data_IF_343627612561
#
_entry.id   IF_343627612561
#
_cell.length_a   1.000
_cell.length_b   1.000
_cell.length_c   1.000
_cell.angle_alpha   90.00
_cell.angle_beta   90.00
_cell.angle_gamma   90.00
#
_symmetry.space_group_name_H-M   'P 1'
#
loop_
_entity.id
_entity.type
_entity.pdbx_description
1 polymer ?
#
# COMPACT_ATOMS: atom_id res chain seq x y z
N UNK A 1 6.24 -32.04 -52.04
CA UNK A 1 6.14 -32.71 -52.98
C UNK A 1 7.59 -33.93 -52.13
N UNK A 2 7.41 -35.10 -52.28
CA UNK A 2 9.14 -36.13 -52.07
C UNK A 2 9.58 -35.65 -50.69
N UNK A 3 10.53 -36.78 -50.06
CA UNK A 3 9.96 -38.30 -50.15
C UNK A 3 9.90 -39.17 -48.70
N UNK A 4 9.99 -40.46 -49.22
CA UNK A 4 9.48 -41.22 -47.94
C UNK A 4 11.16 -41.85 -47.71
N UNK A 5 11.37 -42.76 -46.48
CA UNK A 5 12.36 -43.16 -46.30
C UNK A 5 11.95 -44.60 -44.92
N UNK A 6 12.30 -45.93 -45.25
CA UNK A 6 12.20 -46.77 -43.87
C UNK A 6 13.28 -47.17 -43.23
N UNK A 7 13.65 -47.57 -42.09
CA UNK A 7 13.20 -49.36 -41.81
C UNK A 7 13.26 -49.63 -40.47
N UNK A 8 13.02 -50.80 -40.23
CA UNK A 8 13.35 -51.81 -39.23
C UNK A 8 14.42 -51.29 -37.83
N UNK A 9 13.34 -51.89 -36.85
CA UNK A 9 13.55 -53.05 -35.90
C UNK A 9 14.69 -53.63 -34.79
N UNK A 10 14.24 -54.22 -33.61
CA UNK A 10 14.50 -55.60 -33.05
C UNK A 10 14.58 -55.55 -31.38
N UNK A 11 14.21 -56.49 -30.95
CA UNK A 11 14.05 -56.53 -29.61
C UNK A 11 14.85 -57.99 -29.58
N UNK A 12 15.66 -57.91 -28.03
CA UNK A 12 16.12 -59.29 -27.63
C UNK A 12 16.06 -59.27 -26.19
N UNK A 13 15.35 -60.43 -25.56
CA UNK A 13 15.50 -60.77 -23.92
C UNK A 13 16.28 -61.41 -24.11
N UNK A 14 17.11 -61.77 -22.83
CA UNK A 14 17.10 -63.47 -22.14
C UNK A 14 17.54 -62.73 -20.40
N UNK A 15 16.44 -64.04 -19.87
CA UNK A 15 16.95 -64.90 -18.71
C UNK A 15 17.41 -65.56 -18.19
N UNK A 16 18.05 -66.11 -17.20
CA UNK A 16 18.87 -66.85 -16.31
C UNK A 16 19.21 -67.18 -14.93
N UNK A 17 17.41 -67.68 -14.07
CA UNK A 17 17.84 -67.54 -12.60
C UNK A 17 18.89 -69.05 -12.46
N UNK A 18 18.67 -69.35 -10.99
CA UNK A 18 18.96 -69.97 -9.82
C UNK A 18 20.62 -70.03 -9.56
N UNK A 19 21.03 -70.01 -8.14
CA UNK A 19 20.12 -70.50 -6.88
C UNK A 19 21.18 -71.31 -5.68
N UNK A 20 21.30 -70.95 -4.41
CA UNK A 20 21.32 -71.61 -2.77
C UNK A 20 23.16 -71.77 -2.72
N UNK A 21 23.48 -72.64 -1.74
CA UNK A 21 23.12 -72.02 -0.59
C UNK A 21 24.25 -72.75 0.84
N UNK A 22 23.99 -72.84 2.03
CA UNK A 22 24.49 -73.52 3.04
C UNK A 22 24.32 -72.94 4.21
N UNK A 23 24.36 -73.64 5.70
CA UNK A 23 23.72 -73.38 6.82
C UNK A 23 24.17 -73.99 8.59
N UNK A 24 24.04 -73.64 9.36
CA UNK A 24 23.79 -74.28 10.43
C UNK A 24 23.46 -73.32 11.44
N UNK A 25 21.50 -73.45 12.34
CA UNK A 25 21.43 -74.22 13.52
C UNK A 25 22.02 -73.70 14.43
N UNK A 26 20.80 -73.88 16.18
CA UNK A 26 19.58 -73.98 15.82
C UNK A 26 18.58 -73.03 17.36
N UNK A 27 17.60 -72.78 17.41
CA UNK A 27 16.76 -72.96 17.80
C UNK A 27 16.15 -72.42 19.68
N UNK A 28 15.63 -71.71 19.60
CA UNK A 28 13.65 -71.52 20.63
C UNK A 28 14.84 -71.18 21.92
N UNK A 29 13.53 -70.46 22.83
CA UNK A 29 11.97 -70.28 22.51
C UNK A 29 11.34 -68.72 23.61
N UNK A 30 10.61 -68.18 23.18
CA UNK A 30 9.47 -67.20 23.53
C UNK A 30 8.31 -66.76 22.61
N UNK A 31 7.35 -67.77 22.45
CA UNK A 31 6.14 -67.62 23.04
C UNK A 31 5.35 -66.01 22.15
N UNK A 32 4.21 -66.39 21.23
CA UNK A 32 3.09 -65.55 20.78
C UNK A 32 2.19 -64.35 21.41
N UNK A 33 1.97 -63.31 20.82
CA UNK A 33 0.46 -62.63 21.20
C UNK A 33 0.25 -62.14 20.13
N UNK A 34 -0.74 -62.26 19.45
CA UNK A 34 -1.73 -61.28 18.11
C UNK A 34 -2.27 -60.50 18.91
N UNK A 35 -1.59 -59.11 18.72
CA UNK A 35 -2.42 -57.72 19.03
C UNK A 35 -3.35 -57.44 17.99
N UNK A 36 -5.02 -57.58 18.21
CA UNK A 36 -6.07 -57.22 17.28
C UNK A 36 -5.98 -55.99 16.51
N UNK A 37 -6.49 -55.35 15.04
CA UNK A 37 -6.48 -54.64 15.16
C UNK A 37 -8.16 -53.74 15.03
N UNK A 38 -8.44 -52.45 15.94
CA UNK A 38 -9.37 -52.55 16.61
C UNK A 38 -9.64 -51.25 15.71
N UNK A 39 -10.73 -50.97 14.79
CA UNK A 39 -11.26 -49.70 13.82
C UNK A 39 -10.83 -48.39 14.25
N UNK A 40 -9.97 -47.51 13.42
CA UNK A 40 -9.77 -46.07 13.97
C UNK A 40 -11.26 -45.50 14.16
N UNK A 41 -11.75 -44.76 15.09
CA UNK A 41 -13.05 -43.96 14.71
C UNK A 41 -12.76 -42.51 14.30
N UNK A 42 -14.00 -42.18 13.33
CA UNK A 42 -14.37 -40.93 13.16
C UNK A 42 -14.09 -40.27 14.13
N UNK A 43 -12.62 -39.87 14.27
CA UNK A 43 -12.94 -37.94 15.18
C UNK A 43 -13.25 -37.02 13.71
N UNK A 44 -14.34 -36.46 13.78
CA UNK A 44 -14.71 -34.83 13.27
C UNK A 44 -13.43 -34.18 13.39
N UNK A 45 -12.24 -33.72 12.90
CA UNK A 45 -11.39 -32.81 13.14
C UNK A 45 -12.28 -31.46 11.95
N UNK A 46 -13.12 -30.45 13.19
CA UNK A 46 -13.43 -29.50 13.49
C UNK A 46 -12.34 -28.80 12.65
N UNK A 47 -12.75 -28.16 11.98
CA UNK A 47 -12.30 -26.98 10.93
C UNK A 47 -12.01 -25.73 11.85
N UNK A 48 -10.96 -25.31 12.21
CA UNK A 48 -11.00 -23.80 12.54
C UNK A 48 -10.48 -22.85 11.47
N UNK A 49 -11.74 -21.92 11.00
CA UNK A 49 -11.65 -20.69 10.09
C UNK A 49 -11.24 -19.91 10.10
N UNK A 50 -9.74 -19.65 11.50
CA UNK A 50 -9.73 -18.18 12.39
C UNK A 50 -8.27 -17.99 11.24
N UNK A 51 -8.44 -18.38 9.75
CA UNK A 51 -7.11 -17.42 8.92
C UNK A 51 -7.47 -16.91 8.08
N UNK A 52 -8.23 -15.83 7.81
CA UNK A 52 -8.81 -14.99 6.95
C UNK A 52 -7.18 -14.79 6.26
N UNK A 53 -7.20 -14.88 4.85
CA UNK A 53 -6.21 -14.73 3.85
C UNK A 53 -5.59 -12.93 4.29
N UNK A 54 -4.66 -12.31 4.83
CA UNK A 54 -4.43 -11.21 5.00
C UNK A 54 -4.31 -10.33 3.42
N UNK A 55 -5.29 -9.27 3.32
CA UNK A 55 -5.28 -8.62 2.15
C UNK A 55 -3.92 -7.78 2.03
N UNK A 56 -3.94 -7.20 0.67
CA UNK A 56 -2.30 -6.45 0.28
C UNK A 56 -2.34 -5.26 1.13
N UNK A 57 -3.42 -4.74 1.58
CA UNK A 57 -3.48 -3.45 2.30
C UNK A 57 -2.51 -3.61 3.71
N UNK A 58 -3.90 -4.81 4.38
CA UNK A 58 -3.32 -5.69 5.42
C UNK A 58 -2.09 -5.93 5.63
N UNK A 59 -1.20 -6.03 4.87
CA UNK A 59 0.10 -6.55 4.98
C UNK A 59 0.98 -5.14 4.36
N UNK A 60 0.50 -3.94 3.68
CA UNK A 60 0.95 -3.06 3.75
C UNK A 60 1.02 -2.27 5.05
N UNK A 61 -0.19 -1.91 5.23
CA UNK A 61 -0.29 -1.23 7.04
C UNK A 61 0.07 -1.54 7.76
N UNK A 62 0.31 -3.28 8.62
CA UNK A 62 1.68 -3.90 8.65
C UNK A 62 2.97 -3.78 9.00
N UNK A 63 3.34 -3.32 7.56
CA UNK A 63 5.03 -2.93 7.33
C UNK A 63 5.42 -1.52 7.65
N UNK A 64 4.12 -0.80 7.74
CA UNK A 64 3.95 0.88 8.19
C UNK A 64 4.55 0.56 9.20
N UNK A 65 5.43 2.32 9.49
CA UNK A 65 5.08 3.05 11.13
C UNK A 65 4.00 3.42 11.33
N UNK A 66 2.99 3.14 12.19
CA UNK A 66 1.75 3.39 12.46
C UNK A 66 1.78 4.13 12.99
N UNK A 67 0.40 5.35 12.70
CA UNK A 67 0.00 6.43 13.12
C UNK A 67 -1.09 6.48 14.16
N UNK A 68 -0.58 7.20 15.59
CA UNK A 68 -2.25 7.01 16.64
C UNK A 68 -2.26 9.16 16.83
N UNK A 69 -3.43 8.95 17.21
CA UNK A 69 -3.70 9.94 17.99
C UNK A 69 -3.81 9.90 19.33
N UNK A 70 -2.98 10.87 20.21
CA UNK A 70 -2.79 10.83 21.65
C UNK A 70 -4.37 10.62 22.24
N UNK A 71 -4.23 10.10 23.92
CA UNK A 71 -5.80 10.65 24.37
C UNK A 71 -5.73 11.41 24.84
N UNK A 72 -6.91 12.13 24.40
CA UNK A 72 -7.52 13.29 24.85
C UNK A 72 -8.23 12.83 26.18
N UNK A 73 -7.89 14.05 27.04
CA UNK A 73 -8.70 13.52 29.00
C UNK A 73 -10.05 14.38 28.97
N UNK A 74 -10.07 15.31 27.86
CA UNK A 74 -11.15 16.59 27.99
C UNK A 74 -12.29 15.90 27.06
N UNK A 75 -13.19 14.99 27.57
CA UNK A 75 -14.54 14.35 27.01
C UNK A 75 -15.38 15.23 25.89
N UNK A 76 -15.25 16.86 26.29
CA UNK A 76 -15.87 17.70 25.53
C UNK A 76 -14.98 17.88 24.18
N UNK A 77 -13.83 17.79 23.86
CA UNK A 77 -13.12 18.25 23.06
C UNK A 77 -13.34 17.21 21.85
N UNK A 78 -13.55 17.61 20.67
CA UNK A 78 -13.54 17.01 19.58
C UNK A 78 -12.03 17.04 18.58
N UNK A 79 -11.63 16.22 18.16
CA UNK A 79 -10.74 16.45 17.15
C UNK A 79 -10.89 16.16 16.14
N UNK A 80 -10.72 16.90 15.14
CA UNK A 80 -10.21 16.62 13.18
C UNK A 80 -8.71 16.62 12.84
N UNK A 81 -8.65 15.51 12.06
CA UNK A 81 -7.37 15.12 11.05
C UNK A 81 -8.31 15.54 9.62
N UNK A 82 -7.68 16.06 8.69
CA UNK A 82 -6.94 16.55 7.42
C UNK A 82 -6.47 15.14 6.92
N UNK A 83 -7.21 14.04 6.10
CA UNK A 83 -6.23 12.87 5.67
C UNK A 83 -5.71 12.96 4.26
N UNK A 84 -7.12 13.67 3.34
CA UNK A 84 -7.08 14.21 2.20
C UNK A 84 -7.87 15.66 1.76
N UNK A 85 -7.19 16.57 1.39
CA UNK A 85 -8.49 17.48 0.91
C UNK A 85 -9.26 17.16 0.08
N UNK A 86 -10.46 17.96 0.25
CA UNK A 86 -11.54 18.24 -1.06
C UNK A 86 -11.09 18.94 -2.35
N UNK A 87 -11.70 18.82 -3.36
CA UNK A 87 -11.35 19.51 -4.70
C UNK A 87 -13.07 19.52 -5.59
N UNK A 88 -12.96 20.19 -6.19
CA UNK A 88 -13.36 19.89 -7.61
C UNK A 88 -14.15 18.48 -8.40
N UNK A 89 -12.74 17.26 -8.07
CA UNK A 89 -12.71 16.31 -8.57
C UNK A 89 -12.82 15.31 -7.49
N UNK A 90 -12.89 15.18 -6.08
CA UNK A 90 -12.30 14.39 -5.43
C UNK A 90 -12.89 15.02 -3.64
N UNK A 91 -13.73 13.78 -3.24
CA UNK A 91 -14.19 14.07 -1.43
C UNK A 91 -13.14 14.59 -0.91
N UNK A 92 -12.86 15.12 0.24
CA UNK A 92 -12.43 15.26 1.51
C UNK A 92 -12.29 13.72 1.61
N UNK A 93 -11.26 13.49 2.82
CA UNK A 93 -11.00 12.58 3.66
C UNK A 93 -10.39 12.65 4.88
N UNK A 94 -11.50 13.19 6.19
CA UNK A 94 -11.11 13.00 7.48
C UNK A 94 -11.27 12.20 8.09
N UNK A 95 -10.59 12.46 9.24
CA UNK A 95 -11.54 11.45 10.45
C UNK A 95 -11.30 12.52 12.01
N UNK A 96 -12.58 12.30 12.31
CA UNK A 96 -13.10 12.59 13.74
C UNK A 96 -13.27 12.05 14.89
N UNK A 97 -12.80 12.41 15.75
CA UNK A 97 -12.44 11.60 17.01
C UNK A 97 -13.13 12.29 18.47
N UNK A 98 -14.31 12.23 18.76
CA UNK A 98 -14.57 12.52 20.33
C UNK A 98 -15.06 11.36 21.22
N UNK A 99 -14.43 11.76 22.54
CA UNK A 99 -13.88 10.50 23.48
C UNK A 99 -13.05 9.25 23.15
N UNK A 100 -14.04 8.35 22.98
CA UNK A 100 -13.63 7.10 22.41
C UNK A 100 -14.38 6.57 20.94
N UNK A 101 -15.24 7.38 20.61
CA UNK A 101 -15.87 7.32 19.20
C UNK A 101 -14.84 7.92 18.27
N UNK A 102 -14.63 6.67 17.30
CA UNK A 102 -13.91 8.09 15.67
C UNK A 102 -14.66 7.40 14.23
N UNK A 103 -14.82 8.57 13.64
CA UNK A 103 -15.63 8.49 12.74
C UNK A 103 -15.13 9.23 11.54
N UNK A 104 -15.47 8.30 10.03
CA UNK A 104 -14.45 8.86 9.25
C UNK A 104 -15.32 9.87 8.20
N UNK A 105 -15.21 10.72 7.57
CA UNK A 105 -15.70 10.96 6.76
C UNK A 105 -15.03 11.35 5.36
N UNK A 106 -16.29 11.33 4.45
CA UNK A 106 -15.93 11.38 2.65
C UNK A 106 -14.95 10.47 2.90
N UNK A 107 -14.09 10.10 1.14
CA UNK A 107 -13.67 8.73 0.95
C UNK A 107 -12.25 9.31 0.56
N UNK A 108 -12.22 10.86 -0.37
CA UNK A 108 -10.50 10.73 -0.63
C UNK A 108 -10.37 10.03 -2.10
N UNK A 109 -11.16 9.05 -2.29
CA UNK A 109 -10.92 8.73 -3.54
C UNK A 109 -10.71 9.21 -4.88
N UNK A 110 -9.74 8.81 -5.71
CA UNK A 110 -9.32 9.26 -6.73
C UNK A 110 -8.69 8.49 -7.43
N UNK A 111 -8.15 9.26 -8.45
CA UNK A 111 -6.81 8.58 -9.56
C UNK A 111 -5.66 9.04 -9.51
N UNK A 112 -4.42 8.29 -9.79
CA UNK A 112 -3.15 8.79 -9.67
C UNK A 112 -2.69 8.52 -11.37
N UNK A 113 -2.00 9.18 -12.18
CA UNK A 113 -2.07 8.38 -13.18
C UNK A 113 -0.49 8.91 -13.74
N UNK A 114 0.40 8.00 -14.23
CA UNK A 114 2.16 7.90 -14.23
C UNK A 114 2.10 7.01 -15.29
N UNK A 115 3.21 7.05 -15.86
CA UNK A 115 3.65 6.60 -17.36
C UNK A 115 2.15 6.29 -18.44
N UNK A 116 1.33 6.71 -18.20
CA UNK A 116 0.26 6.50 -19.36
C UNK A 116 -1.12 5.63 -18.92
N UNK A 117 -0.59 5.36 -17.25
CA UNK A 117 -1.61 4.03 -17.08
C UNK A 117 -2.31 5.16 -15.85
N UNK A 118 -3.65 5.17 -15.77
CA UNK A 118 -4.34 5.28 -14.49
C UNK A 118 -4.81 4.37 -13.94
N UNK A 119 -4.88 4.74 -12.14
CA UNK A 119 -4.76 3.57 -11.33
C UNK A 119 -5.52 4.42 -10.36
N UNK A 120 -6.74 3.77 -9.98
CA UNK A 120 -7.74 3.87 -8.81
C UNK A 120 -6.80 4.53 -7.39
N UNK A 121 -7.13 5.21 -6.95
CA UNK A 121 -6.19 5.69 -5.45
C UNK A 121 -7.20 6.82 -4.39
N UNK A 122 -6.66 6.20 -3.22
CA UNK A 122 -7.23 6.43 -1.49
C UNK A 122 -6.39 7.37 -1.21
N UNK A 123 -6.46 7.77 0.13
CA UNK A 123 -5.64 8.33 1.16
C UNK A 123 -4.89 7.04 2.15
N UNK A 124 -4.05 7.80 2.21
CA UNK A 124 -3.38 6.78 3.77
C UNK A 124 -4.05 6.16 4.63
N UNK A 125 -4.33 5.00 4.84
CA UNK A 125 -5.51 4.35 5.97
C UNK A 125 -4.89 4.38 7.08
N UNK A 126 -3.62 4.20 7.43
CA UNK A 126 -2.57 4.17 8.63
C UNK A 126 -3.42 4.61 10.17
N UNK A 127 -3.64 5.68 9.76
CA UNK A 127 -4.66 6.70 10.86
C UNK A 127 -5.89 5.77 10.88
N UNK A 128 -7.07 5.95 10.34
CA UNK A 128 -7.98 5.16 10.14
C UNK A 128 -8.06 3.38 10.86
N UNK A 129 -6.78 3.10 10.32
CA UNK A 129 -6.91 1.47 11.18
C UNK A 129 -6.39 1.20 12.18
N UNK A 130 -5.04 2.41 13.02
CA UNK A 130 -4.98 2.42 13.89
C UNK A 130 -6.12 2.92 15.12
N UNK A 131 -7.24 2.84 14.62
CA UNK A 131 -8.21 3.37 15.12
C UNK A 131 -9.57 2.73 15.07
N UNK A 132 -9.58 1.58 14.30
CA UNK A 132 -10.27 0.58 13.75
C UNK A 132 -11.49 0.03 14.50
N UNK A 133 -10.94 -0.33 15.75
CA UNK A 133 -11.88 -0.73 16.72
C UNK A 133 -12.68 0.07 17.17
N UNK A 134 -12.23 1.63 17.36
CA UNK A 134 -13.26 2.69 17.66
C UNK A 134 -14.09 3.33 16.28
N UNK A 135 -14.32 3.02 15.94
CA UNK A 135 -14.52 3.39 14.39
C UNK A 135 -16.18 2.67 14.52
N UNK A 136 -17.42 4.12 15.01
CA UNK A 136 -18.71 3.74 15.36
C UNK A 136 -19.01 4.04 13.26
N UNK A 137 -18.68 4.70 12.62
CA UNK A 137 -19.18 5.38 11.42
C UNK A 137 -18.36 5.85 10.44
N UNK A 138 -18.79 5.15 9.07
CA UNK A 138 -18.18 5.99 7.82
C UNK A 138 -19.16 6.68 6.91
N UNK A 139 -19.12 8.15 7.35
CA UNK A 139 -19.96 8.98 6.68
C UNK A 139 -19.48 9.40 5.12
N UNK A 140 -19.98 8.83 4.07
CA UNK A 140 -19.88 9.02 3.09
C UNK A 140 -21.02 9.97 1.80
N UNK A 141 -20.96 10.99 1.67
CA UNK A 141 -21.47 11.99 0.66
C UNK A 141 -20.99 12.44 -0.34
N UNK A 142 -19.91 11.74 -1.21
CA UNK A 142 -19.74 11.50 -2.79
C UNK A 142 -21.24 11.49 -3.70
N UNK A 143 -20.96 12.42 -4.68
CA UNK A 143 -21.90 12.48 -5.11
C UNK A 143 -22.06 10.81 -6.40
N UNK A 144 -20.59 10.46 -6.53
CA UNK A 144 -20.57 8.94 -7.07
C UNK A 144 -19.15 8.15 -6.56
N UNK A 145 -19.53 7.05 -5.82
CA UNK A 145 -18.45 6.20 -4.66
C UNK A 145 -17.88 5.15 -5.87
N UNK A 146 -16.54 5.36 -5.76
CA UNK A 146 -15.81 4.10 -6.54
C UNK A 146 -16.14 2.73 -5.41
N UNK A 147 -16.56 1.94 -5.74
CA UNK A 147 -17.02 0.77 -4.76
C UNK A 147 -16.29 -0.59 -5.09
N UNK A 148 -14.91 -0.31 -6.03
CA UNK A 148 -14.07 -1.29 -5.71
C UNK A 148 -12.76 -0.80 -4.66
N UNK A 149 -12.68 0.42 -5.06
CA UNK A 149 -11.96 1.13 -3.54
C UNK A 149 -13.00 1.02 -2.12
N UNK A 150 -13.81 1.14 -2.30
CA UNK A 150 -14.54 1.20 -1.16
C UNK A 150 -14.72 -0.47 -0.14
N UNK A 151 -14.23 -1.58 -0.98
CA UNK A 151 -14.62 -2.85 -0.72
C UNK A 151 -12.98 -3.33 -0.30
N UNK A 152 -12.13 -2.89 -1.50
CA UNK A 152 -10.71 -2.82 -0.79
C UNK A 152 -10.40 -2.46 0.80
N UNK A 153 -11.26 -1.19 1.46
CA UNK A 153 -10.58 -0.84 2.60
C UNK A 153 -11.49 -1.28 3.55
N UNK A 154 -12.88 -1.64 3.06
CA UNK A 154 -13.96 -1.59 4.38
C UNK A 154 -13.50 -3.03 5.27
N UNK A 155 -12.37 -4.09 4.87
CA UNK A 155 -12.35 -5.25 5.47
C UNK A 155 -11.36 -4.93 6.79
N UNK A 156 -9.94 -4.05 6.43
CA UNK A 156 -9.07 -3.84 6.82
C UNK A 156 -9.51 -2.40 7.66
N UNK A 157 -10.71 -1.64 7.82
CA UNK A 157 -11.34 -1.02 9.07
C UNK A 157 -12.52 -1.89 9.50
N UNK A 158 -12.84 -2.82 9.85
CA UNK A 158 -13.14 -3.89 10.58
C UNK A 158 -14.64 -3.44 10.25
N UNK A 159 -14.98 -3.04 9.33
CA UNK A 159 -16.51 -2.91 8.50
C UNK A 159 -17.39 -1.95 9.49
N UNK A 160 -16.92 -0.59 9.69
CA UNK A 160 -17.88 0.40 9.78
C UNK A 160 -18.92 0.67 9.60
N UNK A 161 -19.79 1.09 10.05
CA UNK A 161 -21.62 1.45 9.57
C UNK A 161 -21.30 2.32 8.79
N UNK A 162 -21.60 2.26 7.41
CA UNK A 162 -21.55 3.28 6.18
C UNK A 162 -22.85 4.08 6.18
N UNK A 163 -23.00 5.25 6.82
CA UNK A 163 -24.20 6.67 6.89
C UNK A 163 -23.81 7.45 4.94
N UNK A 164 -25.01 7.15 4.26
CA UNK A 164 -24.96 8.15 2.83
C UNK A 164 -26.25 7.80 2.42
N UNK A 165 -26.39 8.75 1.31
CA UNK A 165 -27.22 9.04 0.96
C UNK A 165 -28.28 7.37 0.42
N UNK A 166 -29.82 7.13 0.17
CA UNK A 166 -30.21 5.95 -0.76
C UNK A 166 -30.01 5.79 -2.00
N UNK A 167 -29.12 7.10 -2.89
CA UNK A 167 -28.96 6.84 -4.28
C UNK A 167 -27.43 5.86 -3.63
N UNK A 168 -26.60 6.17 -2.78
CA UNK A 168 -25.35 5.53 -2.75
C UNK A 168 -25.64 4.11 -1.96
N UNK A 169 -26.49 3.99 -1.18
CA UNK A 169 -27.06 2.81 -0.75
C UNK A 169 -27.15 1.72 -2.00
N UNK A 170 -27.90 2.01 -2.62
CA UNK A 170 -28.61 1.40 -3.91
C UNK A 170 -27.37 1.27 -4.64
N UNK A 171 -26.07 2.07 -4.79
CA UNK A 171 -24.94 1.99 -6.18
C UNK A 171 -23.92 0.75 -5.23
N UNK A 172 -23.77 1.05 -4.04
CA UNK A 172 -23.07 0.05 -3.09
C UNK A 172 -23.65 -1.49 -3.26
N UNK A 173 -24.68 -1.19 -2.70
CA UNK A 173 -25.73 -2.62 -2.65
C UNK A 173 -25.68 -3.89 -4.35
N UNK A 174 -25.81 -2.43 -5.40
CA UNK A 174 -26.17 -3.09 -6.82
C UNK A 174 -24.45 -3.27 -7.16
N UNK A 175 -23.61 -2.87 -6.87
CA UNK A 175 -21.70 -3.39 -7.23
C UNK A 175 -21.00 -3.91 -6.60
N UNK A 176 -21.08 -4.44 -5.25
CA UNK A 176 -20.33 -4.82 -4.53
C UNK A 176 -20.69 -6.66 -5.14
N UNK A 177 -19.71 -7.00 -5.46
CA UNK A 177 -19.59 -8.78 -6.46
C UNK A 177 -19.57 -9.46 -5.52
N UNK A 178 -18.77 -9.39 -4.16
CA UNK A 178 -18.55 -10.28 -3.03
C UNK A 178 -19.77 -10.79 -1.80
N UNK A 179 -20.46 -11.04 -1.97
CA UNK A 179 -22.05 -10.78 -0.81
C UNK A 179 -21.25 -11.49 0.53
N UNK A 180 -20.30 -11.92 0.79
CA UNK A 180 -19.73 -12.34 2.11
C UNK A 180 -19.08 -10.65 2.74
N UNK A 181 -18.37 -10.17 1.84
CA UNK A 181 -18.70 -8.57 2.10
C UNK A 181 -19.66 -7.53 2.60
N UNK A 182 -20.33 -7.92 1.34
CA UNK A 182 -21.86 -7.00 1.72
C UNK A 182 -23.09 -7.41 2.73
N UNK A 183 -22.82 -8.73 3.24
CA UNK A 183 -23.64 -9.55 3.95
C UNK A 183 -23.11 -8.46 6.01
N UNK A 184 -21.33 -8.12 5.51
CA UNK A 184 -20.77 -7.47 6.75
C UNK A 184 -21.22 -6.17 6.85
N UNK A 185 -21.70 -5.47 5.86
CA UNK A 185 -22.14 -3.95 5.78
C UNK A 185 -23.13 -3.85 6.60
N UNK A 186 -23.14 -2.43 7.10
CA UNK A 186 -24.50 -1.72 7.65
C UNK A 186 -24.46 -0.21 6.89
N UNK A 187 -25.99 -0.39 6.63
CA UNK A 187 -26.05 0.78 5.67
C UNK A 187 -27.04 1.67 6.90
N UNK A 188 -26.91 2.97 6.71
CA UNK A 188 -27.92 3.89 7.51
C UNK A 188 -27.65 4.97 6.73
N UNK A 189 -29.39 5.48 5.88
CA UNK A 189 -29.85 6.83 5.25
C UNK A 189 -29.34 7.59 6.18
N UNK A 190 -28.58 8.73 5.44
CA UNK A 190 -29.17 10.14 6.44
C UNK A 190 -30.02 10.67 4.98
N UNK A 191 -30.62 11.47 5.69
CA UNK A 191 -31.96 11.99 5.90
C UNK A 191 -31.91 13.61 5.88
N UNK A 192 -32.11 14.38 5.59
CA UNK A 192 -32.41 15.85 5.75
C UNK A 192 -33.83 16.17 6.25
N UNK A 193 -34.16 16.01 7.67
CA UNK A 193 -35.17 16.43 8.36
C UNK A 193 -35.31 17.44 8.62
N UNK A 194 -36.08 18.88 8.09
CA UNK A 194 -36.00 19.86 8.45
C UNK A 194 -35.09 21.06 9.62
N UNK A 195 -33.86 20.46 9.83
CA UNK A 195 -33.29 21.01 10.74
C UNK A 195 -33.08 20.38 11.74
N UNK A 196 -33.89 19.39 11.77
CA UNK A 196 -33.79 18.13 13.05
C UNK A 196 -32.52 17.44 13.40
N UNK A 197 -31.62 17.93 14.59
CA UNK A 197 -30.09 16.91 14.84
C UNK A 197 -30.81 15.44 15.16
N UNK A 198 -29.86 14.68 13.97
CA UNK A 198 -29.86 13.04 14.72
C UNK A 198 -28.34 12.50 15.20
N UNK A 199 -28.49 11.55 15.65
CA UNK A 199 -27.51 10.72 16.60
C UNK A 199 -26.27 9.87 15.94
N UNK A 200 -25.14 10.08 15.73
CA UNK A 200 -23.97 8.90 15.32
C UNK A 200 -23.76 8.43 16.30
N UNK A 201 -23.62 7.63 17.14
CA UNK A 201 -22.93 7.38 18.39
C UNK A 201 -22.89 8.53 19.69
N UNK A 202 -21.97 9.17 19.66
CA UNK A 202 -21.54 10.40 20.99
C UNK A 202 -21.59 11.92 20.10
N UNK A 203 -22.03 12.12 19.07
CA UNK A 203 -21.86 13.32 18.03
C UNK A 203 -23.46 12.82 18.07
N UNK A 204 -24.21 14.22 17.99
CA UNK A 204 -25.00 14.66 17.15
C UNK A 204 -24.87 15.35 15.68
N UNK A 205 -25.41 15.44 14.35
CA UNK A 205 -25.06 15.66 13.42
C UNK A 205 -26.59 16.39 12.73
N UNK A 206 -26.33 17.25 12.00
CA UNK A 206 -27.66 17.68 10.99
C UNK A 206 -27.10 18.51 10.01
N UNK A 207 -27.84 18.53 8.62
CA UNK A 207 -27.74 19.07 7.57
C UNK A 207 -28.07 20.79 7.49
N UNK A 208 -27.41 21.67 6.80
CA UNK A 208 -27.78 22.87 6.53
C UNK A 208 -26.89 23.12 5.29
N UNK A 209 -27.57 24.68 5.22
CA UNK A 209 -26.96 25.54 3.73
C UNK A 209 -26.33 26.83 4.31
N UNK A 210 -25.22 27.10 3.75
CA UNK A 210 -24.39 28.47 4.19
C UNK A 210 -23.82 28.84 2.76
N UNK A 211 -23.92 29.90 2.64
CA UNK A 211 -23.73 31.05 1.05
C UNK A 211 -23.83 29.94 -0.19
N UNK A 212 -24.95 29.03 0.46
CA UNK A 212 -25.19 28.46 -1.14
C UNK A 212 -24.52 26.92 -0.60
N UNK A 213 -23.76 26.31 -0.28
CA UNK A 213 -23.17 25.24 -0.01
C UNK A 213 -23.82 24.32 0.77
N UNK A 214 -24.14 23.21 0.60
CA UNK A 214 -25.05 22.56 1.94
C UNK A 214 -23.53 21.99 2.86
N UNK A 215 -23.85 21.83 4.07
CA UNK A 215 -22.74 21.89 4.89
C UNK A 215 -23.37 20.70 5.93
N UNK A 216 -22.62 19.33 6.79
CA UNK A 216 -23.15 19.06 7.69
C UNK A 216 -22.13 19.54 8.98
N UNK A 217 -23.48 19.75 9.78
CA UNK A 217 -22.96 19.77 11.64
C UNK A 217 -22.88 18.76 12.85
N UNK A 218 -21.89 19.18 13.67
CA UNK A 218 -22.17 17.93 14.08
C UNK A 218 -22.36 18.45 15.75
N UNK A 219 -22.51 17.76 16.60
CA UNK A 219 -22.91 18.74 17.82
C UNK A 219 -23.70 20.26 17.81
N UNK A 220 -23.56 21.46 18.63
CA UNK A 220 -23.66 22.70 18.80
C UNK A 220 -21.95 23.31 18.11
N UNK A 221 -21.45 22.48 16.97
CA UNK A 221 -20.47 22.96 16.22
C UNK A 221 -20.41 22.82 15.30
N UNK A 222 -20.08 23.80 14.00
CA UNK A 222 -20.36 23.03 12.63
C UNK A 222 -18.46 22.54 12.26
N UNK A 223 -18.46 21.58 11.04
CA UNK A 223 -17.46 21.02 10.55
C UNK A 223 -17.73 20.90 9.20
N UNK A 224 -17.75 22.12 8.40
CA UNK A 224 -18.12 21.86 7.62
C UNK A 224 -17.10 21.47 6.40
N UNK A 225 -18.64 20.26 5.93
CA UNK A 225 -18.42 19.54 4.71
C UNK A 225 -18.74 20.00 3.41
N UNK A 226 -17.95 21.00 2.56
CA UNK A 226 -18.36 22.09 1.87
C UNK A 226 -18.63 21.71 0.49
N UNK A 227 -19.34 20.31 0.40
CA UNK A 227 -19.93 19.94 -1.17
C UNK A 227 -21.11 18.82 -0.10
N UNK A 228 -22.13 19.19 0.24
CA UNK A 228 -22.94 18.07 0.72
C UNK A 228 -24.13 17.45 -0.68
N UNK A 229 -24.10 16.42 -0.60
CA UNK A 229 -24.50 16.28 -2.93
C UNK A 229 -25.97 17.06 -2.56
N UNK A 230 -26.20 17.03 -4.58
CA UNK A 230 -27.28 17.68 -4.94
C UNK A 230 -28.53 16.87 -4.44
N UNK A 231 -28.49 15.98 -3.68
CA UNK A 231 -29.58 15.00 -3.33
C UNK A 231 -30.20 15.26 -1.66
N UNK A 232 -29.74 15.81 -1.06
CA UNK A 232 -29.86 16.96 0.19
C UNK A 232 -30.76 18.04 -0.06
N UNK A 233 -31.18 18.20 -0.87
CA UNK A 233 -31.70 19.71 -1.54
C UNK A 233 -32.52 20.17 -0.78
N UNK A 234 -32.89 20.13 0.22
CA UNK A 234 -34.20 20.34 1.53
C UNK A 234 -33.90 21.47 2.47
N UNK A 235 -32.41 21.71 2.57
CA UNK A 235 -32.25 22.50 4.12
C UNK A 235 -32.95 23.92 4.38
N UNK A 236 -33.86 24.07 5.17
CA UNK A 236 -34.36 25.82 5.70
C UNK A 236 -33.30 26.56 6.62
N UNK A 237 -33.05 27.56 5.75
CA UNK A 237 -32.27 28.87 6.70
C UNK A 237 -32.13 28.94 7.88
N UNK A 238 -31.40 29.18 8.87
CA UNK A 238 -31.93 29.60 10.28
C UNK A 238 -31.14 29.48 11.52
N UNK A 239 -29.94 28.64 10.86
CA UNK A 239 -29.12 29.14 12.28
C UNK A 239 -27.55 29.41 10.98
N UNK A 240 -26.90 30.38 12.12
CA UNK A 240 -25.71 31.01 11.81
C UNK A 240 -24.58 29.88 12.75
N UNK A 241 -23.38 29.49 11.99
CA UNK A 241 -22.38 28.22 12.38
C UNK A 241 -21.63 29.65 13.52
N UNK A 242 -21.14 28.21 14.59
CA UNK A 242 -20.49 29.06 15.35
C UNK A 242 -19.14 29.57 14.76
N UNK A 243 -18.59 28.78 14.16
CA UNK A 243 -17.73 28.81 12.77
C UNK A 243 -17.87 28.72 11.58
N UNK A 244 -17.33 29.57 10.47
CA UNK A 244 -17.36 29.66 9.27
C UNK A 244 -15.79 28.86 8.57
N UNK A 245 -15.83 27.77 7.71
CA UNK A 245 -15.11 26.98 7.37
C UNK A 245 -14.87 27.38 5.39
N UNK A 246 -14.17 27.23 5.07
CA UNK A 246 -13.50 27.58 3.73
C UNK A 246 -12.65 26.88 3.20
N UNK A 247 -12.27 26.20 2.00
CA UNK A 247 -11.03 25.89 1.40
C UNK A 247 -9.99 26.88 0.65
N UNK A 248 -9.16 27.64 1.25
CA UNK A 248 -8.21 28.85 0.25
C UNK A 248 -7.10 28.01 -1.00
N UNK A 249 -7.22 26.82 -1.10
CA UNK A 249 -6.58 26.18 -1.76
C UNK A 249 -6.87 24.99 -1.73
N UNK A 250 -5.86 24.08 -2.89
CA UNK A 250 -6.32 22.34 -2.49
C UNK A 250 -5.73 21.51 -1.42
N UNK A 251 -5.06 22.27 -0.70
CA UNK A 251 -4.46 21.23 0.45
C UNK A 251 -4.72 21.61 1.95
N UNK A 252 -5.60 22.56 2.07
CA UNK A 252 -5.35 24.30 3.14
C UNK A 252 -7.00 24.47 3.22
N UNK A 253 -7.42 23.69 4.60
CA UNK A 253 -8.19 24.57 5.15
C UNK A 253 -8.71 25.42 6.40
N UNK A 254 -9.29 27.04 5.75
CA UNK A 254 -9.42 27.77 6.96
C UNK A 254 -10.93 27.49 8.09
N UNK A 255 -10.68 27.93 8.87
CA UNK A 255 -11.08 28.04 10.09
C UNK A 255 -11.51 29.46 10.51
N UNK A 256 -12.25 29.69 10.09
CA UNK A 256 -12.39 31.19 10.83
C UNK A 256 -11.31 31.94 10.42
N UNK A 257 -10.42 32.21 11.14
CA UNK A 257 -9.19 33.26 10.97
C UNK A 257 -7.94 32.26 10.95
N UNK A 258 -7.91 31.02 11.42
CA UNK A 258 -7.32 30.17 11.13
C UNK A 258 -6.88 29.32 10.59
N UNK A 259 -5.79 29.05 9.62
CA UNK A 259 -5.51 28.33 8.40
C UNK A 259 -4.86 26.73 8.83
N UNK A 260 -5.10 25.92 8.19
CA UNK A 260 -4.69 24.54 8.83
C UNK A 260 -4.21 23.41 7.17
N UNK A 261 -3.39 22.68 7.45
CA UNK A 261 -3.02 22.39 6.65
C UNK A 261 -3.11 20.95 6.88
N UNK A 262 -2.90 20.37 5.77
CA UNK A 262 -2.97 18.22 5.82
C UNK A 262 -2.20 17.94 6.67
N UNK A 263 -2.72 16.64 7.49
CA UNK A 263 -2.38 16.48 8.65
C UNK A 263 -2.40 16.73 10.14
N UNK A 264 -2.47 18.01 10.07
CA UNK A 264 -2.57 18.42 11.49
C UNK A 264 -3.85 18.72 12.56
N UNK A 265 -3.37 18.35 13.72
CA UNK A 265 -4.84 17.96 14.13
C UNK A 265 -5.37 19.75 15.06
N UNK A 266 -6.74 19.59 14.40
CA UNK A 266 -7.55 20.48 15.10
C UNK A 266 -8.25 20.57 16.12
N UNK A 267 -8.49 20.74 17.40
CA UNK A 267 -8.98 20.27 18.48
C UNK A 267 -10.21 21.72 18.22
N UNK A 268 -11.78 21.08 19.08
CA UNK A 268 -12.42 22.06 18.98
C UNK A 268 -12.79 21.59 20.43
N UNK A 269 -12.84 23.08 21.25
CA UNK A 269 -13.44 23.19 22.51
C UNK A 269 -15.11 23.90 22.18
N UNK A 270 -15.60 24.41 23.23
CA UNK A 270 -17.17 24.60 23.46
C UNK A 270 -16.80 26.17 22.53
N UNK A 271 -15.74 27.02 22.75
CA UNK A 271 -15.77 28.53 22.47
C UNK A 271 -14.56 29.03 21.15
N UNK A 272 -13.34 27.49 21.08
CA UNK A 272 -12.20 28.22 20.89
C UNK A 272 -11.46 26.70 20.12
N UNK A 273 -10.80 27.05 18.95
CA UNK A 273 -10.29 26.01 17.59
C UNK A 273 -8.44 26.31 18.02
N UNK A 274 -7.88 24.96 18.37
CA UNK A 274 -6.16 25.06 18.91
C UNK A 274 -6.11 24.00 18.19
N UNK A 275 -4.73 24.33 17.37
CA UNK A 275 -4.06 23.27 16.35
C UNK A 275 -2.83 22.32 17.55
N UNK A 276 -3.19 21.23 17.56
CA UNK A 276 -2.16 20.59 18.16
C UNK A 276 -1.17 20.55 17.34
N UNK A 277 0.32 20.55 18.73
CA UNK A 277 2.01 20.55 18.23
C UNK A 277 2.30 19.25 17.08
N UNK A 278 1.33 18.36 16.99
CA UNK A 278 1.73 17.30 16.17
C UNK A 278 0.96 17.40 14.62
N UNK A 279 1.63 16.73 13.79
CA UNK A 279 1.25 16.86 12.39
C UNK A 279 1.50 15.10 11.84
N UNK A 280 0.60 14.81 11.02
CA UNK A 280 0.66 13.55 10.09
C UNK A 280 1.11 14.31 8.77
N UNK A 281 1.82 12.90 8.49
CA UNK A 281 2.03 13.04 6.99
C UNK A 281 1.43 11.83 6.38
N UNK A 282 0.80 12.30 5.16
CA UNK A 282 0.05 11.04 4.51
C UNK A 282 0.50 10.99 3.04
N UNK A 283 0.83 10.05 2.92
CA UNK A 283 0.59 9.25 1.29
C UNK A 283 -0.54 9.19 0.57
N UNK A 284 -0.39 8.88 -0.41
CA UNK A 284 -1.21 8.40 -1.58
C UNK A 284 -1.35 6.78 -1.99
N UNK A 285 -2.50 5.85 -1.14
CA UNK A 285 -1.98 4.23 -1.96
C UNK A 285 -3.25 4.42 -3.03
N UNK A 286 -2.08 3.52 -3.65
CA UNK A 286 -3.13 3.19 -5.36
C UNK A 286 -3.39 1.78 -5.27
N UNK A 287 -4.14 0.78 -6.23
CA UNK A 287 -4.34 -0.61 -6.56
C UNK A 287 -4.13 -0.45 -7.82
N UNK A 288 -3.44 -1.94 -7.71
CA UNK A 288 -2.76 -2.38 -9.33
C UNK A 288 -3.46 -3.99 -9.33
N UNK A 289 -4.48 -4.12 -9.73
CA UNK A 289 -5.04 -5.23 -9.83
C UNK A 289 -5.81 -6.04 -8.78
N UNK A 290 -4.75 -6.41 -7.86
CA UNK A 290 -5.48 -6.76 -6.60
C UNK A 290 -4.38 -6.55 -5.08
N UNK A 291 -2.80 -5.76 -5.89
CA UNK A 291 -2.10 -5.43 -5.09
C UNK A 291 -2.09 -3.55 -4.56
N UNK A 292 -2.35 -3.25 -3.57
CA UNK A 292 -2.11 -1.64 -3.32
C UNK A 292 -0.41 -1.54 -2.86
N UNK A 293 -0.16 -0.11 -3.61
CA UNK A 293 1.21 0.11 -3.18
C UNK A 293 0.95 1.64 -2.84
N UNK A 294 2.08 1.93 -2.52
CA UNK A 294 2.12 3.85 -1.44
C UNK A 294 2.58 4.37 -2.65
N UNK A 295 2.06 5.71 -2.87
CA UNK A 295 2.91 6.50 -4.17
C UNK A 295 3.59 7.51 -2.73
N UNK A 296 4.94 6.61 -2.37
CA UNK A 296 5.85 7.20 -1.73
C UNK A 296 6.79 7.95 -3.16
N UNK A 297 7.09 8.64 -2.92
CA UNK A 297 7.94 9.40 -3.88
C UNK A 297 9.40 9.43 -4.53
N UNK A 298 9.35 7.90 -3.86
CA UNK A 298 10.78 7.57 -4.03
C UNK A 298 10.37 6.61 -5.17
N UNK A 299 8.76 5.57 -4.98
CA UNK A 299 8.32 4.18 -6.06
C UNK A 299 8.02 4.55 -7.40
N UNK A 300 7.22 5.77 -7.07
CA UNK A 300 6.71 6.01 -8.70
C UNK A 300 7.88 6.61 -9.29
N UNK A 301 8.55 7.74 -8.68
CA UNK A 301 9.75 8.18 -9.59
C UNK A 301 10.83 7.05 -9.50
N UNK A 302 11.16 6.10 -8.60
CA UNK A 302 12.05 4.76 -9.35
C UNK A 302 11.35 4.28 -10.77
N UNK A 303 9.76 4.04 -11.10
CA UNK A 303 9.37 3.88 -12.07
C UNK A 303 9.31 4.59 -13.47
N UNK A 304 9.24 6.12 -12.61
CA UNK A 304 9.57 7.09 -14.03
C UNK A 304 10.74 7.18 -14.38
N UNK A 305 11.73 7.64 -13.60
CA UNK A 305 13.17 6.87 -13.58
C UNK A 305 13.80 5.88 -14.78
N UNK A 306 13.17 4.55 -14.65
CA UNK A 306 13.02 3.42 -15.16
C UNK A 306 12.48 3.16 -16.44
N UNK A 307 11.43 4.43 -16.53
CA UNK A 307 10.60 4.29 -17.80
C UNK A 307 11.37 5.32 -19.01
N UNK A 308 11.73 6.98 -18.53
CA UNK A 308 12.23 7.77 -19.03
C UNK A 308 13.76 7.58 -19.40
N UNK A 309 14.83 7.03 -18.06
CA UNK A 309 15.96 6.73 -18.07
C UNK A 309 16.56 5.56 -18.29
N UNK A 310 15.84 4.16 -18.44
CA UNK A 310 16.25 2.95 -17.87
C UNK A 310 16.67 2.40 -16.59
N UNK A 311 17.43 1.17 -16.92
CA UNK A 311 18.32 0.71 -16.09
C UNK A 311 19.24 0.22 -17.10
N UNK A 312 20.55 0.28 -15.82
CA UNK A 312 22.11 -0.19 -16.00
C UNK A 312 22.75 -0.97 -14.95
N UNK A 313 22.75 -2.26 -14.93
CA UNK A 313 23.18 -3.09 -13.98
C UNK A 313 24.80 -3.30 -14.59
N UNK A 314 25.77 -3.38 -13.54
CA UNK A 314 27.20 -4.10 -13.88
C UNK A 314 27.65 -4.85 -12.48
N UNK A 315 28.23 -5.54 -12.85
CA UNK A 315 29.17 -6.94 -11.86
C UNK A 315 30.32 -6.58 -12.17
N UNK A 316 30.63 -6.85 -10.83
CA UNK A 316 32.74 -6.49 -10.87
C UNK A 316 32.69 -7.47 -9.39
N UNK A 317 33.77 -8.24 -9.78
CA UNK A 317 34.50 -9.37 -8.85
C UNK A 317 35.32 -8.53 -8.13
N UNK A 318 35.42 -8.75 -6.67
CA UNK A 318 36.20 -8.22 -5.96
C UNK A 318 36.98 -9.31 -5.00
N UNK A 319 38.56 -8.92 -5.25
CA UNK A 319 39.49 -9.85 -4.84
C UNK A 319 39.41 -9.07 -3.00
N UNK A 320 39.04 -10.23 -2.46
CA UNK A 320 38.59 -9.77 -0.96
C UNK A 320 40.03 -9.16 0.14
N UNK A 321 41.26 -9.68 -0.34
CA UNK A 321 42.32 -9.60 0.38
C UNK A 321 42.80 -8.54 -0.23
N UNK A 322 42.97 -8.25 -1.65
CA UNK A 322 43.68 -7.28 -2.35
C UNK A 322 43.43 -5.65 -2.93
N UNK A 323 41.64 -5.71 -2.74
CA UNK A 323 40.71 -5.06 -2.86
C UNK A 323 40.48 -3.98 -4.18
N UNK A 324 41.04 -5.51 -5.12
CA UNK A 324 41.32 -5.02 -6.67
C UNK A 324 39.82 -5.50 -7.30
N UNK A 325 39.69 -4.91 -9.09
CA UNK A 325 38.75 -5.77 -9.62
C UNK A 325 39.40 -6.74 -10.25
N UNK A 326 39.07 -7.88 -10.06
CA UNK A 326 39.31 -8.83 -10.61
C UNK A 326 38.78 -9.18 -11.90
N UNK A 327 39.33 -9.48 -13.04
CA UNK A 327 38.98 -9.79 -14.53
C UNK A 327 37.99 -8.81 -14.79
N UNK A 328 36.79 -8.80 -16.12
CA UNK A 328 35.81 -8.08 -16.67
C UNK A 328 34.84 -7.64 -15.84
N UNK A 329 34.75 -6.14 -15.81
CA UNK A 329 33.29 -6.16 -14.91
C UNK A 329 31.85 -6.52 -16.22
N UNK A 330 31.08 -7.36 -16.07
CA UNK A 330 29.69 -7.58 -16.96
C UNK A 330 28.79 -6.13 -16.47
N UNK A 331 28.19 -5.63 -18.03
CA UNK A 331 27.05 -4.75 -18.07
C UNK A 331 26.36 -5.07 -18.88
N UNK A 332 25.10 -5.13 -17.96
CA UNK A 332 23.58 -5.06 -19.01
C UNK A 332 22.81 -3.84 -18.74
N UNK A 333 22.09 -3.32 -19.96
CA UNK A 333 20.92 -2.33 -19.63
C UNK A 333 19.48 -2.37 -20.51
N UNK A 334 18.59 -2.06 -20.03
CA UNK A 334 17.35 -2.22 -20.34
C UNK A 334 16.62 -0.54 -20.34
N UNK A 335 16.08 -0.11 -21.64
CA UNK A 335 15.71 0.98 -21.76
C UNK A 335 16.39 2.30 -21.92
N UNK A 336 17.72 2.46 -21.44
CA UNK A 336 18.85 3.20 -21.52
C UNK A 336 18.84 3.73 -22.44
N UNK A 337 19.53 3.48 -24.11
CA UNK A 337 20.40 3.20 -24.71
C UNK A 337 20.29 2.69 -25.87
N UNK A 338 19.90 3.20 -27.33
CA UNK A 338 19.62 2.53 -28.23
C UNK A 338 20.73 1.26 -28.98
N UNK A 339 19.92 0.62 -29.52
CA UNK A 339 20.98 -0.68 -30.12
C UNK A 339 21.94 -0.83 -30.72
N UNK A 340 22.42 0.40 -31.19
CA UNK A 340 23.33 0.47 -32.30
C UNK A 340 24.30 1.27 -31.51
N UNK A 341 24.04 1.95 -30.54
CA UNK A 341 24.89 2.96 -29.56
C UNK A 341 25.36 1.87 -27.95
N UNK A 342 24.81 1.07 -27.80
CA UNK A 342 25.18 0.30 -26.50
C UNK A 342 26.29 -0.02 -26.13
N UNK A 343 27.26 -0.65 -27.36
CA UNK A 343 28.46 -1.26 -27.17
C UNK A 343 29.38 -0.30 -27.26
N UNK A 344 29.28 1.11 -27.77
CA UNK A 344 30.15 2.38 -27.15
C UNK A 344 29.91 2.60 -25.74
N UNK A 345 28.63 2.29 -25.74
CA UNK A 345 28.12 3.52 -24.70
C UNK A 345 28.87 2.84 -22.58
N UNK A 346 28.40 1.10 -23.74
CA UNK A 346 28.74 0.46 -22.55
C UNK A 346 30.37 0.30 -22.19
N UNK A 347 31.60 0.17 -23.33
CA UNK A 347 32.66 0.31 -22.93
C UNK A 347 33.13 1.54 -22.18
N UNK A 348 32.38 3.15 -22.26
CA UNK A 348 32.90 3.91 -21.79
C UNK A 348 32.30 3.96 -19.90
N UNK A 349 31.64 3.24 -19.69
CA UNK A 349 30.55 3.32 -18.77
C UNK A 349 31.75 2.15 -18.04
N UNK A 350 32.26 0.80 -18.60
CA UNK A 350 32.57 -0.16 -17.86
C UNK A 350 34.23 0.67 -17.40
N UNK A 351 34.92 1.34 -17.84
CA UNK A 351 35.77 2.44 -17.72
C UNK A 351 35.47 3.38 -16.76
N UNK A 352 34.79 3.73 -16.68
CA UNK A 352 34.37 4.78 -15.79
C UNK A 352 33.63 4.20 -14.43
N UNK A 353 33.16 2.45 -13.96
CA UNK A 353 32.91 2.11 -13.45
C UNK A 353 34.71 1.38 -12.50
N UNK A 354 35.48 1.25 -13.50
CA UNK A 354 36.83 0.75 -12.89
C UNK A 354 37.44 2.07 -12.30
N UNK A 355 37.64 3.27 -13.13
CA UNK A 355 38.19 4.43 -12.63
C UNK A 355 37.37 4.85 -10.83
N UNK A 356 36.53 5.01 -10.85
CA UNK A 356 35.84 5.06 -9.72
C UNK A 356 35.55 4.28 -8.79
N UNK A 357 35.83 3.02 -8.58
CA UNK A 357 35.87 1.75 -7.80
C UNK A 357 38.07 2.06 -7.33
N UNK A 358 38.67 2.25 -8.40
CA UNK A 358 40.31 2.80 -7.61
C UNK A 358 40.43 3.52 -7.09
N UNK A 359 39.77 5.26 -7.34
CA UNK A 359 39.85 6.26 -7.07
C UNK A 359 38.93 5.48 -5.69
N UNK A 360 38.08 5.45 -5.28
CA UNK A 360 37.49 4.92 -4.08
C UNK A 360 37.88 4.73 -2.89
N UNK A 361 38.85 3.51 -3.51
CA UNK A 361 39.75 2.33 -2.72
C UNK A 361 40.68 3.22 -2.64
N UNK A 362 41.18 4.06 -2.92
CA UNK A 362 42.34 4.85 -2.94
C UNK A 362 42.39 6.24 -2.21
N UNK A 363 40.85 6.32 -2.11
CA UNK A 363 40.57 7.86 -0.84
C UNK A 363 40.44 6.84 -0.06
N UNK A 364 39.72 5.74 0.37
CA UNK A 364 39.20 4.96 1.62
C UNK A 364 39.47 3.57 1.32
N UNK A 365 40.64 3.06 1.84
CA UNK A 365 40.49 1.56 1.64
C UNK A 365 39.97 0.68 2.09
N UNK A 366 39.65 1.44 3.49
CA UNK A 366 38.71 0.38 4.55
C UNK A 366 37.31 0.23 4.11
N UNK A 367 36.58 1.28 3.26
CA UNK A 367 35.34 1.28 2.57
C UNK A 367 34.64 0.26 3.09
N UNK A 368 33.24 0.46 3.84
CA UNK A 368 32.35 -0.92 3.67
C UNK A 368 32.05 -1.21 2.63
N UNK A 369 31.06 -2.14 2.24
CA UNK A 369 30.49 -2.60 0.53
C UNK A 369 29.30 -1.72 0.72
N UNK A 370 28.68 -1.68 1.58
CA UNK A 370 27.17 -0.56 0.92
C UNK A 370 28.05 0.69 1.07
N UNK A 371 28.39 1.66 1.42
CA UNK A 371 29.32 2.90 1.04
C UNK A 371 29.53 2.94 -0.33
N UNK A 372 30.58 1.77 -0.59
CA UNK A 372 31.31 1.17 -1.85
C UNK A 372 30.48 1.27 -3.01
N UNK A 373 29.34 0.58 -2.67
CA UNK A 373 27.82 0.43 -3.71
C UNK A 373 27.02 1.84 -3.86
N UNK A 374 26.89 2.48 -2.87
CA UNK A 374 26.19 3.77 -2.87
C UNK A 374 27.60 5.37 -3.67
N UNK A 375 28.88 4.89 -3.59
CA UNK A 375 29.67 5.74 -4.02
C UNK A 375 29.72 5.67 -5.53
N UNK A 376 29.66 4.07 -6.02
CA UNK A 376 29.61 3.92 -6.96
C UNK A 376 28.34 4.03 -7.89
N UNK A 377 27.15 3.78 -7.37
CA UNK A 377 26.04 4.46 -7.62
C UNK A 377 25.67 5.44 -8.26
N UNK A 378 26.20 6.91 -7.65
CA UNK A 378 26.44 8.31 -7.76
C UNK A 378 27.28 8.48 -8.69
N UNK A 379 28.23 8.20 -8.69
CA UNK A 379 29.40 8.77 -10.02
C UNK A 379 28.97 7.68 -11.07
N UNK A 380 28.34 6.87 -11.11
CA UNK A 380 28.35 6.12 -12.38
C UNK A 380 26.92 6.59 -13.21
N UNK A 381 25.65 7.10 -12.17
CA UNK A 381 24.38 7.85 -12.60
C UNK A 381 24.90 9.37 -13.28
N UNK A 382 25.54 10.15 -12.97
CA UNK A 382 26.34 11.28 -12.47
C UNK A 382 26.98 11.16 -14.36
N UNK A 383 27.97 10.33 -14.76
CA UNK A 383 29.09 9.59 -16.05
C UNK A 383 28.04 9.62 -17.41
N UNK A 384 27.01 8.76 -16.91
CA UNK A 384 25.75 8.23 -17.79
C UNK A 384 24.71 9.46 -17.96
N UNK A 385 24.46 10.34 -17.10
CA UNK A 385 24.55 11.11 -17.67
C UNK A 385 24.68 12.57 -18.58
N UNK A 386 26.51 12.66 -18.38
CA UNK A 386 27.07 13.16 -18.94
C UNK A 386 27.69 12.87 -20.17
N UNK A 387 27.48 12.09 -20.31
CA UNK A 387 27.63 10.44 -21.84
C UNK A 387 26.39 10.69 -22.66
N UNK A 388 25.31 10.24 -22.54
CA UNK A 388 23.81 10.19 -22.95
C UNK A 388 22.68 11.25 -22.84
N UNK A 389 23.43 12.21 -21.68
CA UNK A 389 22.01 12.90 -21.79
C UNK A 389 20.94 12.47 -20.85
N UNK A 390 21.26 11.47 -20.59
CA UNK A 390 19.88 10.38 -19.42
C UNK A 390 20.27 10.14 -18.05
N UNK A 391 19.49 9.91 -17.38
CA UNK A 391 19.84 9.20 -15.50
C UNK A 391 19.15 8.05 -15.68
N UNK A 392 20.06 6.97 -16.04
CA UNK A 392 19.68 5.63 -15.75
C UNK A 392 19.88 5.24 -14.15
N UNK A 393 18.65 4.18 -13.75
CA UNK A 393 18.79 3.72 -12.52
C UNK A 393 20.12 2.66 -12.61
N UNK A 394 21.07 2.71 -12.00
CA UNK A 394 22.81 2.04 -11.80
C UNK A 394 22.37 0.77 -10.73
N UNK A 395 22.74 -0.22 -10.96
CA UNK A 395 22.78 -1.15 -9.79
C UNK A 395 24.48 -1.69 -10.01
N UNK A 396 25.04 -1.30 -9.19
CA UNK A 396 26.27 -2.32 -8.96
C UNK A 396 26.22 -3.06 -7.82
N UNK A 397 26.53 -4.66 -8.74
CA UNK A 397 26.96 -5.58 -8.12
C UNK A 397 28.14 -6.16 -8.03
N UNK A 398 28.39 -6.30 -6.58
CA UNK A 398 30.27 -6.60 -6.41
C UNK A 398 29.64 -7.99 -5.96
N UNK A 399 30.99 -9.19 -6.19
CA UNK A 399 30.91 -10.29 -6.11
C UNK A 399 31.80 -10.51 -5.18
N UNK A 400 32.11 -11.38 -4.27
CA UNK A 400 33.21 -11.30 -3.45
C UNK A 400 34.01 -12.43 -4.24
N UNK A 401 35.05 -12.34 -4.67
CA UNK A 401 35.97 -13.76 -4.43
C UNK A 401 37.33 -14.16 -3.66
N UNK A 402 37.82 -15.12 -3.12
CA UNK A 402 38.40 -15.61 -2.58
C UNK A 402 39.56 -16.51 -3.37
N UNK A 403 40.78 -15.91 -3.74
CA UNK A 403 41.56 -17.08 -4.51
C UNK A 403 42.63 -17.44 -3.54
N UNK A 404 42.64 -18.68 -2.90
CA UNK A 404 44.09 -18.97 -2.47
C UNK A 404 45.26 -18.79 -3.30
N UNK A 405 46.09 -18.06 -2.79
CA UNK A 405 47.29 -18.31 -3.55
C UNK A 405 48.13 -19.26 -3.11
N UNK A 406 47.69 -19.88 -3.48
CA UNK A 406 48.98 -21.34 -3.26
C UNK A 406 50.07 -21.31 -3.84
#
# INVERSE_FOLDING_TARGET
MSPSFFEESDDIEFGGNQKSASSSFPKKRLQNKKSQVVPLAKQELAFDDSHSEKTSLDALLESMKPSFLPKEENKEIIRQVCIAPGSDTTSPFFLIKKEHSTFLFGTGFSQVSCAGKTYPSFPDMRLPFAEKDSLVAWIILDDAINVDLLTTVLPVLNFPHIYTTRQNIASIRNNISDAKILDKCRFFEIIDDNNQTQKIGTIEYGISQERGHFCLRFDSRVFAYPYTPSALSSATPGIEPTHTFSYTDKETLQVNDTTFSLGEVMSFDKTSIHTQKMKFTFDTFYVDEKSVGVEAGYVLSDREMLSEGGVVIFTLQEDVNLKTIQGHIFIDSRGFVHRHEVMHIHKEIVKAVRVSYEQIRSDDPHIERGQLVQKLKKEITKYAYVLTGRTPVVMPIIIDTRIDHS
#
